data_IF_098319736496
#
_entry.id   IF_098319736496
#
_cell.length_a   1.000
_cell.length_b   1.000
_cell.length_c   1.000
_cell.angle_alpha   90.00
_cell.angle_beta   90.00
_cell.angle_gamma   90.00
#
_symmetry.space_group_name_H-M   'P 1'
#
loop_
_entity.id
_entity.type
_entity.pdbx_description
1 polymer ?
#
# COMPACT_ATOMS: atom_id res chain seq x y z
N UNK A 1 28.51 41.23 71.51
CA UNK A 1 28.43 40.00 71.07
C UNK A 1 27.68 39.78 70.08
N UNK A 2 27.15 40.61 69.12
CA UNK A 2 25.92 40.31 68.11
C UNK A 2 26.90 40.15 66.53
N UNK A 3 26.00 39.45 65.64
CA UNK A 3 26.02 39.19 64.38
C UNK A 3 27.43 38.09 64.16
N UNK A 4 26.99 37.11 63.04
CA UNK A 4 25.90 37.36 62.11
C UNK A 4 25.80 35.64 61.92
N UNK A 5 24.31 35.62 62.20
CA UNK A 5 23.91 33.94 61.69
C UNK A 5 22.63 34.62 60.34
N UNK A 6 23.44 34.87 59.37
CA UNK A 6 22.70 34.96 58.05
C UNK A 6 23.76 34.50 56.91
N UNK A 7 24.27 33.50 56.66
CA UNK A 7 24.89 32.99 55.23
C UNK A 7 24.45 31.86 55.25
N UNK A 8 23.98 30.81 56.04
CA UNK A 8 23.23 29.44 55.31
C UNK A 8 21.88 29.34 54.66
N UNK A 9 20.84 29.96 54.64
CA UNK A 9 19.43 30.14 54.35
C UNK A 9 19.56 30.85 53.00
N UNK A 10 20.93 31.47 52.44
CA UNK A 10 20.68 32.46 51.28
C UNK A 10 21.11 31.50 49.92
N UNK A 11 22.43 30.56 50.17
CA UNK A 11 22.71 29.35 49.55
C UNK A 11 21.36 28.46 49.14
N UNK A 12 21.07 28.08 50.08
CA UNK A 12 20.22 26.99 49.69
C UNK A 12 19.09 26.99 48.63
N UNK A 13 18.39 28.43 49.01
CA UNK A 13 17.38 29.34 47.97
C UNK A 13 18.15 29.08 46.54
N UNK A 14 19.24 29.69 46.33
CA UNK A 14 19.54 29.85 45.29
C UNK A 14 20.12 28.13 44.79
N UNK A 15 20.59 27.40 45.48
CA UNK A 15 20.70 26.61 44.96
C UNK A 15 19.50 25.64 44.30
N UNK A 16 18.39 26.09 44.57
CA UNK A 16 16.88 25.30 44.76
C UNK A 16 16.28 25.66 43.42
N UNK A 17 16.67 27.38 43.36
CA UNK A 17 15.65 27.56 42.31
C UNK A 17 16.81 27.08 40.57
N UNK A 18 17.98 26.97 40.84
CA UNK A 18 19.02 26.81 39.61
C UNK A 18 18.38 24.85 39.36
N UNK A 19 18.36 23.78 40.41
CA UNK A 19 17.68 22.79 40.06
C UNK A 19 16.38 22.62 39.99
N UNK A 20 15.47 23.95 40.43
CA UNK A 20 14.02 23.83 39.50
C UNK A 20 14.07 24.46 38.53
N UNK A 21 15.01 25.13 38.26
CA UNK A 21 14.63 25.44 36.69
C UNK A 21 15.52 24.29 35.39
N UNK A 22 16.58 23.68 36.04
CA UNK A 22 17.29 22.80 35.03
C UNK A 22 16.13 21.83 35.09
N UNK A 23 15.10 21.19 36.19
CA UNK A 23 14.31 20.27 35.61
C UNK A 23 13.19 20.51 34.98
N UNK A 24 12.60 22.02 34.93
CA UNK A 24 11.77 22.33 34.66
C UNK A 24 12.18 22.08 32.74
N UNK A 25 13.64 22.72 32.56
CA UNK A 25 14.32 22.89 31.18
C UNK A 25 14.31 21.36 30.94
N UNK A 26 14.14 20.29 31.46
CA UNK A 26 14.31 19.34 30.94
C UNK A 26 13.49 18.33 30.98
N UNK A 27 11.81 19.00 31.37
CA UNK A 27 10.48 18.57 31.59
C UNK A 27 10.18 19.30 30.17
N UNK A 28 10.63 20.43 30.18
CA UNK A 28 9.78 20.80 28.78
C UNK A 28 10.66 20.64 27.50
N UNK A 29 11.65 20.06 27.43
CA UNK A 29 12.49 19.31 26.48
C UNK A 29 11.80 17.80 26.39
N UNK A 30 11.83 16.81 26.88
CA UNK A 30 11.02 15.81 27.18
C UNK A 30 9.95 15.75 26.38
N UNK A 31 9.00 16.95 26.88
CA UNK A 31 7.87 17.12 26.16
C UNK A 31 7.82 17.24 24.75
N UNK A 32 8.87 18.37 24.35
CA UNK A 32 9.31 18.90 23.08
C UNK A 32 9.68 17.65 22.45
N UNK A 33 10.38 16.93 23.27
CA UNK A 33 10.72 15.50 22.36
C UNK A 33 9.46 14.41 22.23
N UNK A 34 8.83 14.19 22.77
CA UNK A 34 7.58 13.75 22.65
C UNK A 34 7.03 14.04 22.04
N UNK A 35 6.53 15.70 22.04
CA UNK A 35 5.69 16.20 20.66
C UNK A 35 6.32 15.97 19.72
N UNK A 36 7.62 16.06 18.87
CA UNK A 36 8.48 15.92 17.78
C UNK A 36 8.10 14.61 17.41
N UNK A 37 8.52 13.90 18.23
CA UNK A 37 8.24 12.32 17.99
C UNK A 37 6.65 11.63 18.11
N UNK A 38 5.94 12.37 18.67
CA UNK A 38 4.30 12.53 18.72
C UNK A 38 3.54 13.28 17.75
N UNK A 39 4.36 13.50 16.70
CA UNK A 39 3.16 13.97 15.74
C UNK A 39 2.49 13.02 14.44
N UNK A 40 1.95 11.69 15.04
CA UNK A 40 0.96 11.17 15.17
C UNK A 40 -0.36 10.63 16.31
N UNK A 41 -0.71 11.64 17.10
CA UNK A 41 -1.08 10.99 18.16
C UNK A 41 -2.78 11.28 18.08
N UNK A 42 -3.01 11.92 17.07
CA UNK A 42 -4.17 11.30 15.72
C UNK A 42 -4.68 11.49 15.11
N UNK A 43 -4.33 9.89 14.35
CA UNK A 43 -4.69 10.06 12.94
C UNK A 43 -6.12 9.81 13.29
N UNK A 44 -6.77 10.61 12.34
CA UNK A 44 -8.26 10.53 12.13
C UNK A 44 -8.75 9.07 11.53
N UNK A 45 -9.21 8.17 12.55
CA UNK A 45 -9.78 7.26 12.07
C UNK A 45 -11.18 7.09 11.62
N UNK A 46 -11.78 8.45 11.28
CA UNK A 46 -13.52 8.30 11.00
C UNK A 46 -13.09 8.27 9.37
N UNK A 47 -12.11 8.44 8.69
CA UNK A 47 -11.82 8.32 7.78
C UNK A 47 -12.53 6.98 6.48
N UNK A 48 -13.07 7.50 5.59
CA UNK A 48 -14.16 6.74 4.99
C UNK A 48 -12.76 6.31 3.66
N UNK A 49 -12.05 7.07 3.22
CA UNK A 49 -10.70 6.52 2.04
C UNK A 49 -9.57 7.28 2.88
N UNK A 50 -8.66 6.41 2.33
CA UNK A 50 -7.56 6.34 2.64
C UNK A 50 -6.42 6.28 1.17
N UNK A 51 -5.44 7.00 1.47
CA UNK A 51 -4.54 7.03 0.42
C UNK A 51 -3.05 7.04 0.94
N UNK A 52 -2.34 5.79 0.69
CA UNK A 52 -0.91 5.48 1.06
C UNK A 52 -0.10 5.23 0.03
N UNK A 53 1.13 5.96 -0.30
CA UNK A 53 2.19 6.01 -1.60
C UNK A 53 3.41 5.31 -1.02
N UNK A 54 3.31 5.18 -0.01
CA UNK A 54 4.79 3.94 0.73
C UNK A 54 4.29 2.80 1.24
N UNK A 55 4.97 1.55 0.88
CA UNK A 55 4.53 0.15 1.67
C UNK A 55 4.56 0.60 2.95
N UNK A 56 6.20 1.30 3.32
CA UNK A 56 6.40 0.77 4.93
C UNK A 56 5.32 1.71 5.82
N UNK A 57 4.38 2.43 4.99
CA UNK A 57 3.42 2.68 6.05
C UNK A 57 1.82 2.22 6.12
N UNK A 58 1.99 1.08 5.16
CA UNK A 58 0.70 -0.04 5.68
C UNK A 58 1.34 -1.19 5.98
N UNK A 59 0.57 -0.94 7.45
CA UNK A 59 -0.13 -1.99 8.59
C UNK A 59 -1.16 -2.22 8.44
N UNK A 60 -1.67 -3.62 8.58
CA UNK A 60 -2.77 -4.31 8.23
C UNK A 60 -3.51 -3.91 9.91
N UNK A 61 -2.61 -3.93 10.91
CA UNK A 61 -3.03 -4.01 12.49
C UNK A 61 -3.63 -2.55 12.45
N UNK A 62 -2.79 -1.47 12.13
CA UNK A 62 -3.37 0.00 12.42
C UNK A 62 -4.53 0.06 11.24
N UNK A 63 -4.78 -0.35 10.12
CA UNK A 63 -6.08 0.06 9.29
C UNK A 63 -6.87 -0.52 9.77
N UNK A 64 -7.18 -1.83 10.54
CA UNK A 64 -8.29 -2.25 11.32
C UNK A 64 -8.88 -1.67 11.82
N UNK A 65 -8.52 -0.14 12.46
CA UNK A 65 -8.94 0.67 13.46
C UNK A 65 -9.13 1.61 12.88
N UNK A 66 -9.59 1.77 11.84
CA UNK A 66 -10.27 2.91 10.81
C UNK A 66 -11.85 2.14 10.59
N UNK A 67 -13.02 2.43 11.32
CA UNK A 67 -14.06 1.63 11.53
C UNK A 67 -14.86 2.15 10.39
N UNK A 68 -14.92 3.15 9.55
CA UNK A 68 -15.16 3.58 8.66
C UNK A 68 -14.83 3.59 7.08
N UNK A 69 -13.64 3.02 7.36
CA UNK A 69 -12.73 3.11 5.80
C UNK A 69 -13.32 2.11 5.06
N UNK A 70 -14.06 2.59 3.61
CA UNK A 70 -14.41 2.11 2.54
C UNK A 70 -14.02 1.72 0.89
N UNK A 71 -12.67 2.77 1.54
CA UNK A 71 -11.64 2.41 0.16
C UNK A 71 -10.26 2.93 0.17
N UNK A 72 -9.31 2.16 0.21
CA UNK A 72 -7.92 2.18 0.36
C UNK A 72 -7.22 2.09 -1.00
N UNK A 73 -6.77 3.43 -1.31
CA UNK A 73 -5.85 3.51 -2.38
C UNK A 73 -4.59 3.20 -2.04
N UNK A 74 -3.83 2.78 -2.51
CA UNK A 74 -2.60 1.97 -2.40
C UNK A 74 -1.69 1.77 -3.67
N UNK A 75 -2.47 2.21 -4.75
CA UNK A 75 -1.41 1.97 -6.11
C UNK A 75 0.02 2.90 -6.37
N UNK A 76 -0.01 3.64 -5.77
CA UNK A 76 1.81 3.63 -5.85
C UNK A 76 2.56 3.25 -4.68
N UNK A 77 2.08 2.45 -3.72
CA UNK A 77 2.60 1.31 -2.87
C UNK A 77 3.26 0.14 -3.68
N UNK A 78 4.41 -0.15 -3.12
CA UNK A 78 4.82 -0.84 -4.05
C UNK A 78 4.56 -2.49 -3.09
N UNK A 79 4.12 -3.16 -3.24
CA UNK A 79 3.84 -4.19 -2.19
C UNK A 79 3.41 -5.43 -3.23
N UNK A 80 3.84 -6.85 -2.18
CA UNK A 80 3.70 -8.11 -2.94
C UNK A 80 1.87 -8.40 -3.07
N UNK A 81 2.05 -9.31 -3.92
CA UNK A 81 0.58 -10.68 -4.10
C UNK A 81 0.43 -10.74 -2.59
N UNK A 82 1.23 -11.14 -1.55
CA UNK A 82 1.00 -11.38 -0.34
C UNK A 82 0.44 -10.67 0.73
N UNK A 83 1.01 -9.39 0.52
CA UNK A 83 0.81 -8.11 1.37
C UNK A 83 -0.50 -7.86 1.00
N UNK A 84 -0.77 -7.90 -0.13
CA UNK A 84 -2.37 -7.45 -0.62
C UNK A 84 -3.21 -8.22 -0.19
N UNK A 85 -3.32 -9.58 -0.27
CA UNK A 85 -3.83 -10.62 0.31
C UNK A 85 -4.10 -10.41 2.53
N UNK A 86 -3.45 -10.39 2.30
CA UNK A 86 -3.16 -9.87 4.14
C UNK A 86 -4.00 -8.69 4.54
N UNK A 87 -4.26 -7.61 3.39
CA UNK A 87 -4.79 -6.60 3.57
C UNK A 87 -6.27 -6.93 3.59
N UNK A 88 -6.28 -7.55 2.06
CA UNK A 88 -7.99 -7.84 1.94
C UNK A 88 -8.60 -8.50 2.63
N UNK A 89 -7.70 -9.20 3.90
CA UNK A 89 -8.11 -10.50 5.00
C UNK A 89 -8.39 -9.90 6.08
N UNK A 90 -8.00 -8.57 6.14
CA UNK A 90 -7.81 -7.82 7.01
C UNK A 90 -8.87 -6.63 7.01
N UNK A 91 -9.22 -6.27 5.91
CA UNK A 91 -10.53 -5.29 5.49
C UNK A 91 -11.36 -6.10 4.53
N UNK A 92 -11.68 -6.92 4.84
CA UNK A 92 -12.28 -7.82 3.75
C UNK A 92 -14.02 -6.60 3.34
N UNK A 93 -14.12 -5.85 3.99
CA UNK A 93 -15.53 -4.76 3.53
C UNK A 93 -14.90 -3.51 2.69
N UNK A 94 -13.61 -3.59 2.71
CA UNK A 94 -12.74 -2.29 1.78
C UNK A 94 -12.85 -2.29 0.78
N UNK A 95 -12.68 -1.56 -0.62
CA UNK A 95 -12.27 -1.48 -1.97
C UNK A 95 -10.92 -1.20 -1.87
N UNK A 96 -10.07 -2.32 -2.29
CA UNK A 96 -8.41 -1.81 -2.35
C UNK A 96 -8.26 -1.58 -3.30
N UNK A 97 -8.16 -0.43 -3.91
CA UNK A 97 -7.02 0.13 -5.19
C UNK A 97 -5.66 -0.58 -5.05
N UNK A 98 -4.74 -1.06 -6.41
CA UNK A 98 -3.71 -1.36 -5.95
C UNK A 98 -3.22 -1.74 -7.24
N UNK A 99 -1.57 -1.89 -7.78
CA UNK A 99 -1.33 -1.66 -8.85
C UNK A 99 -0.49 -3.43 -8.46
N UNK A 100 -1.16 -4.44 -9.72
CA UNK A 100 -0.82 -5.66 -9.72
C UNK A 100 0.19 -5.90 -10.35
N UNK A 101 1.27 -6.46 -9.82
CA UNK A 101 2.38 -7.34 -10.64
C UNK A 101 2.55 -8.10 -11.80
N UNK A 102 2.42 -7.52 -12.57
CA UNK A 102 2.65 -8.62 -14.13
C UNK A 102 3.87 -8.26 -14.74
N UNK A 103 5.15 -9.43 -14.05
CA UNK A 103 6.56 -9.17 -14.30
C UNK A 103 7.16 -8.15 -13.61
N UNK A 104 7.77 -7.68 -14.78
CA UNK A 104 8.60 -6.23 -14.39
C UNK A 104 7.36 -4.99 -14.84
N UNK A 105 6.32 -5.08 -14.49
CA UNK A 105 5.20 -4.14 -14.50
C UNK A 105 3.81 -4.03 -13.68
N UNK A 106 3.64 -2.92 -13.36
CA UNK A 106 2.40 -2.82 -12.57
C UNK A 106 1.49 -2.10 -13.06
N UNK A 107 0.12 -2.58 -12.68
CA UNK A 107 -1.20 -2.19 -13.36
C UNK A 107 -2.57 -1.84 -12.55
N UNK A 108 -3.38 -0.84 -12.59
CA UNK A 108 -3.89 -0.31 -12.03
C UNK A 108 -4.89 -1.80 -11.69
N UNK A 109 -5.64 -2.36 -10.66
CA UNK A 109 -6.78 -3.07 -10.98
C UNK A 109 -7.87 -2.87 -11.42
N UNK A 110 -8.23 -1.81 -11.63
CA UNK A 110 -9.21 -1.08 -11.52
C UNK A 110 -9.49 -1.19 -13.17
N UNK A 111 -8.49 -1.59 -14.06
CA UNK A 111 -8.73 -0.74 -15.68
C UNK A 111 -9.28 -2.25 -16.16
N UNK A 112 -10.13 -1.79 -17.77
CA UNK A 112 -11.16 -2.68 -18.38
C UNK A 112 -10.13 -3.25 -19.51
N UNK A 113 -8.85 -2.66 -19.62
CA UNK A 113 -8.03 -3.62 -20.84
C UNK A 113 -6.29 -3.23 -20.13
N UNK A 114 -5.67 -4.32 -20.22
CA UNK A 114 -4.30 -4.38 -20.26
C UNK A 114 -3.67 -5.13 -21.33
N UNK A 115 -1.73 -4.53 -21.84
CA UNK A 115 -1.18 -5.20 -23.14
C UNK A 115 -0.62 -5.91 -21.93
N UNK A 116 -0.20 -7.42 -22.36
CA UNK A 116 0.51 -8.30 -21.81
C UNK A 116 2.38 -8.00 -21.93
N UNK A 117 2.81 -7.89 -21.09
CA UNK A 117 4.57 -8.01 -21.40
C UNK A 117 4.64 -9.55 -22.19
N UNK A 118 5.70 -9.53 -23.76
CA UNK A 118 6.47 -10.97 -24.35
C UNK A 118 6.31 -12.22 -23.09
N UNK A 119 7.05 -12.00 -22.08
CA UNK A 119 7.62 -12.76 -21.04
C UNK A 119 6.34 -13.49 -20.12
N UNK A 120 4.62 -13.24 -20.42
CA UNK A 120 4.09 -13.34 -19.64
C UNK A 120 3.84 -14.99 -19.83
N UNK A 121 3.92 -15.94 -18.92
CA UNK A 121 3.82 -17.39 -18.62
C UNK A 121 2.44 -17.24 -17.93
N UNK A 122 2.05 -18.69 -17.79
CA UNK A 122 1.04 -19.04 -17.14
C UNK A 122 0.67 -18.92 -15.68
N UNK A 123 1.84 -18.36 -15.17
CA UNK A 123 1.80 -18.22 -13.36
C UNK A 123 1.29 -16.42 -13.71
N UNK A 124 1.72 -15.96 -14.34
CA UNK A 124 1.29 -14.37 -14.48
C UNK A 124 -0.30 -14.54 -15.06
N UNK A 125 -0.70 -15.32 -15.58
CA UNK A 125 -2.00 -15.44 -16.64
C UNK A 125 -3.10 -15.52 -15.06
N UNK A 126 -2.17 -16.45 -14.13
CA UNK A 126 -3.86 -16.40 -12.45
C UNK A 126 -3.67 -14.98 -12.00
N UNK A 127 -2.67 -13.75 -12.34
CA UNK A 127 -3.09 -12.60 -11.40
C UNK A 127 -3.67 -11.86 -12.46
N UNK A 128 -4.54 -12.26 -13.70
CA UNK A 128 -5.45 -11.60 -14.23
C UNK A 128 -6.91 -11.60 -13.35
N UNK A 129 -7.60 -12.36 -12.17
CA UNK A 129 -7.98 -12.60 -11.36
C UNK A 129 -8.47 -11.88 -10.48
N UNK A 130 -7.16 -10.82 -10.39
CA UNK A 130 -6.94 -9.37 -9.29
C UNK A 130 -7.80 -8.03 -10.09
N UNK A 131 -7.97 -8.22 -11.23
CA UNK A 131 -8.51 -7.07 -12.22
C UNK A 131 -10.29 -7.60 -12.31
N UNK A 132 -11.03 -6.62 -11.17
CA UNK A 132 -12.96 -7.18 -11.46
C UNK A 132 -13.53 -6.88 -12.59
N UNK A 133 -13.02 -5.55 -13.41
CA UNK A 133 -13.67 -4.62 -14.26
C UNK A 133 -12.89 -5.06 -16.04
N UNK A 134 -11.82 -6.11 -16.04
CA UNK A 134 -11.23 -6.49 -17.07
C UNK A 134 -12.02 -7.04 -17.93
N UNK A 135 -12.66 -6.44 -19.62
CA UNK A 135 -13.01 -6.80 -20.30
C UNK A 135 -11.95 -7.47 -21.58
N UNK A 136 -10.83 -6.83 -21.74
CA UNK A 136 -9.60 -7.17 -22.56
C UNK A 136 -8.42 -7.25 -22.72
N UNK A 137 -7.71 -8.28 -23.06
CA UNK A 137 -6.17 -8.51 -23.04
C UNK A 137 -5.63 -8.83 -24.38
N UNK A 138 -4.90 -7.65 -24.30
CA UNK A 138 -4.06 -7.80 -25.68
C UNK A 138 -2.63 -8.50 -25.45
N UNK A 139 -2.22 -9.51 -26.18
CA UNK A 139 -1.60 -10.63 -25.76
C UNK A 139 -0.87 -11.16 -26.77
N UNK A 140 -0.57 -9.80 -27.95
CA UNK A 140 0.00 -10.16 -29.20
C UNK A 140 1.81 -9.89 -28.99
N UNK A 141 1.97 -9.86 -28.01
CA UNK A 141 3.43 -10.15 -27.91
C UNK A 141 3.73 -11.19 -26.99
N UNK A 142 3.13 -11.99 -26.37
CA UNK A 142 3.09 -13.46 -25.77
C UNK A 142 3.36 -14.01 -27.00
N UNK A 143 4.35 -15.50 -26.38
CA UNK A 143 4.44 -16.56 -26.95
C UNK A 143 3.88 -17.90 -26.31
N UNK A 144 3.34 -17.55 -25.54
CA UNK A 144 2.60 -18.98 -24.16
C UNK A 144 1.10 -19.18 -24.83
N UNK A 145 1.07 -19.71 -26.20
CA UNK A 145 -0.32 -20.22 -26.25
C UNK A 145 -0.92 -20.63 -25.80
N UNK A 146 -0.32 -21.88 -25.61
CA UNK A 146 -1.39 -22.94 -24.27
C UNK A 146 -1.88 -22.01 -23.27
N UNK A 147 -1.17 -21.74 -22.62
CA UNK A 147 -2.26 -20.97 -21.15
C UNK A 147 -3.14 -19.52 -21.45
N UNK A 148 -2.44 -19.26 -22.60
CA UNK A 148 -3.69 -17.84 -23.52
C UNK A 148 -4.95 -18.49 -23.68
N UNK A 149 -4.88 -20.12 -24.53
CA UNK A 149 -5.88 -20.94 -24.95
C UNK A 149 -6.74 -20.89 -23.76
N UNK A 150 -6.06 -22.05 -22.51
CA UNK A 150 -6.73 -22.75 -21.35
C UNK A 150 -7.38 -21.25 -20.75
N UNK A 151 -6.53 -19.92 -20.46
CA UNK A 151 -7.34 -19.00 -19.59
C UNK A 151 -8.32 -18.23 -20.54
N UNK A 152 -8.37 -18.18 -21.63
CA UNK A 152 -9.15 -17.78 -22.52
C UNK A 152 -10.61 -19.15 -21.96
N UNK A 153 -10.43 -19.82 -22.20
CA UNK A 153 -11.75 -20.59 -22.41
C UNK A 153 -11.62 -21.55 -20.79
N UNK A 154 -11.49 -20.32 -19.96
CA UNK A 154 -11.49 -20.19 -18.33
C UNK A 154 -12.29 -18.86 -17.91
N UNK A 155 -12.04 -17.85 -18.53
CA UNK A 155 -12.57 -16.45 -18.60
C UNK A 155 -13.11 -16.06 -19.85
N UNK A 156 -14.50 -16.57 -19.90
CA UNK A 156 -14.94 -16.34 -21.14
C UNK A 156 -15.65 -14.94 -21.00
N UNK A 157 -15.58 -14.20 -20.05
CA UNK A 157 -16.02 -13.07 -20.02
C UNK A 157 -14.61 -11.63 -20.20
N UNK A 158 -13.88 -12.30 -20.89
CA UNK A 158 -12.43 -11.51 -20.99
C UNK A 158 -12.42 -11.47 -22.66
N UNK A 159 -12.45 -10.29 -23.51
CA UNK A 159 -11.99 -10.49 -24.71
C UNK A 159 -10.23 -11.03 -24.81
N UNK A 160 -9.82 -12.47 -25.20
CA UNK A 160 -8.25 -12.49 -25.29
C UNK A 160 -7.86 -11.78 -26.80
N UNK A 161 -6.99 -11.05 -27.50
CA UNK A 161 -6.00 -10.67 -28.69
C UNK A 161 -4.75 -11.49 -28.40
N UNK A 162 -4.13 -12.25 -29.07
CA UNK A 162 -2.71 -12.88 -29.51
C UNK A 162 -2.74 -13.12 -31.03
N UNK A 163 -1.20 -13.04 -31.14
CA UNK A 163 -0.77 -13.21 -32.35
C UNK A 163 0.46 -14.91 -32.27
N UNK A 164 -0.35 -15.82 -32.75
CA UNK A 164 0.64 -17.14 -33.34
C UNK A 164 1.40 -17.13 -34.80
N UNK A 165 2.34 -17.43 -33.92
CA UNK A 165 3.66 -17.62 -35.53
C UNK A 165 3.59 -19.09 -35.64
N UNK A 166 3.45 -19.44 -37.40
CA UNK A 166 3.19 -20.82 -37.88
C UNK A 166 4.53 -20.76 -39.26
N UNK A 167 5.53 -21.33 -39.27
CA UNK A 167 6.63 -20.25 -39.62
C UNK A 167 7.09 -19.30 -39.93
N UNK A 168 6.91 -18.53 -41.40
CA UNK A 168 7.07 -17.23 -41.59
C UNK A 168 5.49 -16.49 -41.67
N UNK A 169 4.41 -17.49 -41.12
CA UNK A 169 3.29 -16.42 -41.15
C UNK A 169 2.88 -16.25 -39.66
N UNK A 170 2.61 -15.07 -39.47
CA UNK A 170 1.60 -14.39 -38.17
C UNK A 170 -0.33 -14.43 -38.41
N UNK A 171 -0.47 -14.95 -37.48
CA UNK A 171 -1.91 -15.15 -37.63
C UNK A 171 -2.18 -14.54 -36.40
N UNK A 172 -2.97 -13.51 -36.52
CA UNK A 172 -3.65 -12.57 -35.30
C UNK A 172 -5.49 -13.55 -34.97
N UNK A 173 -5.12 -14.55 -33.56
CA UNK A 173 -6.23 -15.38 -32.86
C UNK A 173 -6.72 -14.43 -31.92
N UNK A 174 -8.53 -13.88 -32.32
CA UNK A 174 -8.92 -13.16 -31.53
C UNK A 174 -10.07 -14.28 -30.51
N UNK A 175 -10.35 -14.18 -29.23
CA UNK A 175 -11.45 -15.10 -29.03
C UNK A 175 -12.36 -13.86 -28.01
N UNK A 176 -13.64 -14.02 -28.64
CA UNK A 176 -14.45 -13.19 -28.50
C UNK A 176 -15.99 -14.38 -28.33
N UNK A 177 -16.27 -14.60 -27.14
CA UNK A 177 -17.88 -15.44 -27.35
C UNK A 177 -19.08 -14.13 -27.25
N UNK A 178 -19.94 -14.14 -28.55
CA UNK A 178 -20.48 -13.61 -28.67
C UNK A 178 -21.97 -13.92 -27.54
N UNK A 179 -22.57 -13.49 -26.86
CA UNK A 179 -23.09 -13.81 -25.77
C UNK A 179 -24.53 -13.27 -26.74
#
# INVERSE_FOLDING_TARGET
>A
MTHSVYTSASTERAQTKSRIRRALAALLLLALMVALTGCGLFKDRSATTLTIDDATQIDAEDLVKYENLQELDIRKAVITVEDYLSLKNALPNCSIHWSVPILDQRYDNMVTQIALPAGTDAAALELLRYFPNLTTVDAMSCTCYDALMSKSLERQDIAFAWQVQVGDVTLLKRYMREM
#
